data_IF_900716731484
#
_entry.id   IF_900716731484
#
_cell.length_a   1.000
_cell.length_b   1.000
_cell.length_c   1.000
_cell.angle_alpha   90.00
_cell.angle_beta   90.00
_cell.angle_gamma   90.00
#
_symmetry.space_group_name_H-M   'P 1'
#
loop_
_entity.id
_entity.type
_entity.pdbx_description
1 polymer ?
#
# COMPACT_ATOMS: atom_id res chain seq x y z
N UNK A 1 20.35 14.91 1.12
CA UNK A 1 19.23 14.66 -0.20
C UNK A 1 18.07 14.38 0.10
N UNK A 2 17.17 15.06 -0.75
CA UNK A 2 16.07 14.60 -0.61
C UNK A 2 15.68 13.36 -1.66
N UNK A 3 14.88 12.62 -1.26
CA UNK A 3 14.72 11.58 -1.79
C UNK A 3 13.38 11.32 -2.00
N UNK A 4 12.96 10.34 -3.24
CA UNK A 4 11.50 10.21 -3.65
C UNK A 4 11.31 8.50 -3.41
N UNK A 5 9.77 8.73 -3.46
CA UNK A 5 8.98 7.00 -2.72
C UNK A 5 8.19 6.68 -4.22
N UNK A 6 9.38 6.52 -5.60
CA UNK A 6 8.18 6.30 -6.33
C UNK A 6 7.36 4.33 -6.66
N UNK A 7 8.27 3.60 -6.47
CA UNK A 7 8.20 2.12 -6.27
C UNK A 7 8.99 1.69 -5.25
N UNK A 8 8.14 0.32 -4.77
CA UNK A 8 9.16 -0.33 -3.72
C UNK A 8 10.48 -1.03 -4.33
N UNK A 9 10.46 -1.35 -5.67
CA UNK A 9 11.74 -2.03 -6.08
C UNK A 9 12.94 -0.96 -5.90
N UNK A 10 12.55 0.07 -6.11
CA UNK A 10 13.41 1.20 -5.94
C UNK A 10 14.36 1.49 -3.79
N UNK A 11 13.55 0.65 -2.89
CA UNK A 11 13.97 0.44 -1.67
C UNK A 11 14.93 -1.14 -1.47
N UNK A 12 14.57 -1.90 -2.37
CA UNK A 12 15.12 -2.30 -2.15
C UNK A 12 14.78 -3.61 -1.41
N UNK A 13 14.85 -5.12 -0.79
CA UNK A 13 14.58 -5.83 0.54
C UNK A 13 15.45 -5.27 1.84
N UNK A 14 16.35 -4.22 1.83
CA UNK A 14 17.05 -4.02 3.40
C UNK A 14 15.70 -2.53 3.58
N UNK A 15 15.81 -1.78 2.74
CA UNK A 15 15.18 -0.21 2.59
C UNK A 15 13.70 -0.61 2.60
N UNK A 16 12.84 -1.79 2.05
CA UNK A 16 11.42 -2.27 2.85
C UNK A 16 11.45 -2.80 4.59
N UNK A 17 12.30 -3.76 4.37
CA UNK A 17 12.55 -3.61 5.65
C UNK A 17 12.90 -2.96 6.71
N UNK A 18 14.04 -1.81 6.56
CA UNK A 18 13.90 -0.82 6.82
C UNK A 18 12.52 0.06 7.40
N UNK A 19 11.87 0.71 6.46
CA UNK A 19 10.51 1.09 6.58
C UNK A 19 9.68 0.12 7.47
N UNK A 20 9.32 -1.13 7.75
CA UNK A 20 8.97 -1.87 8.58
C UNK A 20 8.96 -1.53 9.75
N UNK A 21 10.42 -1.89 10.23
CA UNK A 21 11.21 -1.48 11.84
C UNK A 21 10.22 0.30 11.91
N UNK A 22 10.69 0.83 10.89
CA UNK A 22 10.52 2.27 11.44
C UNK A 22 9.39 2.43 11.72
N UNK A 23 8.10 1.77 11.07
CA UNK A 23 6.54 1.95 10.84
C UNK A 23 6.21 1.17 12.90
N UNK A 24 6.87 0.35 13.41
CA UNK A 24 6.35 -0.05 14.79
C UNK A 24 6.81 1.51 15.87
N UNK A 25 7.55 2.59 15.41
CA UNK A 25 7.85 3.79 16.69
C UNK A 25 6.84 4.58 16.30
N UNK A 26 6.33 4.59 14.90
CA UNK A 26 5.24 5.06 14.43
C UNK A 26 3.49 4.67 14.56
N UNK A 27 3.94 3.65 15.10
CA UNK A 27 2.35 2.40 15.43
C UNK A 27 1.84 2.88 17.28
N UNK A 28 3.51 3.32 17.83
CA UNK A 28 3.17 3.59 18.96
C UNK A 28 2.75 5.01 19.81
N UNK A 29 3.40 5.71 18.48
CA UNK A 29 2.97 7.20 18.90
C UNK A 29 1.51 7.44 18.46
N UNK A 30 1.02 6.61 17.62
CA UNK A 30 -0.04 6.18 16.91
C UNK A 30 -1.32 6.04 18.19
N UNK A 31 -1.37 5.47 19.52
CA UNK A 31 -1.45 4.72 20.33
C UNK A 31 -1.87 5.84 21.68
N UNK A 32 -0.60 6.66 21.65
CA UNK A 32 -0.62 7.82 22.41
C UNK A 32 -1.77 8.22 22.81
N UNK A 33 -2.25 9.01 24.04
CA UNK A 33 -3.57 10.37 24.43
C UNK A 33 -3.20 11.08 23.63
N UNK A 34 -2.22 11.66 23.40
CA UNK A 34 -1.99 12.76 21.96
C UNK A 34 -1.09 12.22 20.96
N UNK A 35 -1.92 11.50 19.83
CA UNK A 35 -0.93 10.73 18.86
C UNK A 35 -0.06 11.88 17.80
N UNK A 36 1.00 12.38 18.41
CA UNK A 36 1.59 13.79 17.48
C UNK A 36 2.91 13.81 18.66
N UNK A 37 4.01 14.27 17.00
CA UNK A 37 5.41 13.94 17.76
C UNK A 37 5.78 15.29 16.69
N UNK A 38 7.23 16.25 17.40
CA UNK A 38 7.38 17.19 16.50
C UNK A 38 8.32 17.48 15.58
N UNK A 39 8.20 15.83 15.24
CA UNK A 39 9.19 15.21 13.91
C UNK A 39 9.69 15.93 12.44
N UNK A 40 8.43 16.38 12.09
CA UNK A 40 8.67 17.46 11.12
C UNK A 40 8.13 18.97 11.15
N UNK A 41 7.91 19.70 12.47
CA UNK A 41 7.95 20.72 12.95
C UNK A 41 8.73 21.53 11.96
N UNK A 42 7.93 22.69 11.16
CA UNK A 42 8.40 23.47 10.20
C UNK A 42 8.16 23.24 8.84
N UNK A 43 8.15 21.64 8.66
CA UNK A 43 8.20 21.77 6.65
C UNK A 43 6.82 21.47 6.49
N UNK A 44 6.09 21.56 5.35
CA UNK A 44 5.39 21.25 4.17
C UNK A 44 5.22 19.86 3.59
N UNK A 45 4.14 19.54 3.54
CA UNK A 45 3.67 18.91 2.91
C UNK A 45 2.55 18.96 1.93
N UNK A 46 2.39 18.58 1.11
CA UNK A 46 1.74 19.26 -0.15
C UNK A 46 0.85 17.69 -0.68
N UNK A 47 -0.39 17.94 -0.75
CA UNK A 47 -1.28 16.56 -1.28
C UNK A 47 -1.77 16.85 -2.33
N UNK A 48 -1.16 16.40 -3.77
CA UNK A 48 -1.46 16.92 -5.18
C UNK A 48 -2.51 15.61 -5.63
N UNK A 49 -3.33 15.57 -5.76
CA UNK A 49 -4.56 14.30 -6.11
C UNK A 49 -5.49 14.89 -7.19
N UNK A 50 -4.85 13.80 -8.33
CA UNK A 50 -5.44 14.21 -9.65
C UNK A 50 -6.94 13.25 -10.17
N UNK A 51 -6.45 12.19 -9.08
CA UNK A 51 -7.30 11.04 -9.46
C UNK A 51 -7.80 10.47 -7.77
N UNK A 52 -9.34 11.07 -7.72
CA UNK A 52 -10.27 10.50 -6.24
C UNK A 52 -10.08 9.54 -5.53
N UNK A 53 -9.54 9.98 -4.13
CA UNK A 53 -9.08 8.50 -3.06
C UNK A 53 -9.26 9.67 -1.72
N UNK A 54 -10.59 8.89 -1.17
CA UNK A 54 -10.60 9.73 0.26
C UNK A 54 -9.76 9.14 1.37
N UNK A 55 -9.25 7.67 1.00
CA UNK A 55 -8.69 6.98 1.59
C UNK A 55 -7.37 7.25 1.93
N UNK A 56 -6.24 7.55 0.96
CA UNK A 56 -5.08 7.79 0.73
C UNK A 56 -4.74 9.28 1.07
N UNK A 57 -5.80 9.75 0.82
CA UNK A 57 -5.42 11.39 0.74
C UNK A 57 -5.68 11.72 2.69
N UNK A 58 -6.79 11.42 3.31
CA UNK A 58 -6.97 11.65 4.55
C UNK A 58 -5.90 10.90 5.56
N UNK A 59 -5.23 9.45 4.89
CA UNK A 59 -4.16 8.99 5.68
C UNK A 59 -3.11 9.92 5.52
N UNK A 60 -2.59 10.67 4.19
CA UNK A 60 -1.14 11.03 4.27
C UNK A 60 -1.61 12.41 5.17
N UNK A 61 -2.51 13.41 5.01
CA UNK A 61 -2.80 14.29 5.62
C UNK A 61 -2.38 13.90 7.62
N UNK A 62 -3.56 13.19 7.75
CA UNK A 62 -3.44 12.68 9.57
C UNK A 62 -1.91 12.32 9.80
N UNK A 63 -1.20 11.70 8.61
CA UNK A 63 0.52 11.26 8.86
C UNK A 63 1.37 12.60 9.22
N UNK A 64 1.05 13.45 8.11
CA UNK A 64 1.82 14.59 8.43
C UNK A 64 1.51 15.38 9.14
N UNK A 65 -0.09 15.55 9.67
CA UNK A 65 -0.20 16.09 11.18
C UNK A 65 -0.18 15.74 12.35
N UNK A 66 0.40 14.39 12.30
CA UNK A 66 0.39 13.86 13.44
C UNK A 66 2.12 13.83 13.63
N UNK A 67 3.10 14.32 12.59
CA UNK A 67 4.44 14.42 12.42
C UNK A 67 4.61 16.23 12.89
N UNK A 68 3.30 17.16 13.25
CA UNK A 68 3.54 18.40 13.34
C UNK A 68 3.87 19.38 11.88
N UNK A 69 3.72 18.41 10.43
CA UNK A 69 4.19 19.57 9.09
C UNK A 69 2.60 20.10 8.92
N UNK A 70 3.02 21.25 8.45
CA UNK A 70 1.90 21.43 7.71
C UNK A 70 1.82 20.81 6.73
N UNK A 71 0.43 21.07 6.42
CA UNK A 71 -0.10 20.39 5.26
C UNK A 71 -1.16 21.37 4.53
N UNK A 72 -0.43 21.03 2.88
CA UNK A 72 -1.09 21.92 2.07
C UNK A 72 -2.08 20.77 0.87
N UNK A 73 -3.57 21.06 0.99
CA UNK A 73 -4.46 20.06 0.15
C UNK A 73 -4.58 20.94 -1.23
N UNK A 74 -4.05 20.11 -2.11
CA UNK A 74 -4.67 20.40 -3.74
C UNK A 74 -5.76 19.68 -4.51
N UNK A 75 -6.75 20.06 -4.32
CA UNK A 75 -7.75 19.36 -5.78
C UNK A 75 -7.68 19.92 -6.94
N UNK A 76 -7.88 18.61 -7.95
CA UNK A 76 -7.88 19.09 -9.53
C UNK A 76 -9.17 20.08 -10.11
N UNK A 77 -10.18 19.19 -9.19
CA UNK A 77 -11.67 19.89 -9.65
C UNK A 77 -12.03 21.38 -8.92
N UNK A 78 -10.72 21.91 -8.27
CA UNK A 78 -11.25 23.42 -8.22
C UNK A 78 -10.21 23.99 -8.34
N UNK A 79 -9.26 23.61 -9.27
CA UNK A 79 -7.76 24.16 -9.52
C UNK A 79 -8.13 24.96 -10.84
N UNK A 80 -6.86 25.70 -11.25
CA UNK A 80 -6.62 26.27 -12.23
C UNK A 80 -6.26 25.50 -13.23
N UNK A 81 -6.06 23.89 -13.60
CA UNK A 81 -6.12 23.07 -14.23
C UNK A 81 -7.31 23.02 -15.43
N UNK A 82 -8.37 23.21 -14.40
CA UNK A 82 -9.98 24.00 -15.14
C UNK A 82 -9.42 24.59 -16.25
N UNK A 83 -8.95 25.30 -16.22
CA UNK A 83 -8.28 26.59 -17.55
C UNK A 83 -7.32 26.91 -18.17
N UNK A 84 -6.97 25.30 -18.00
CA UNK A 84 -5.93 24.79 -19.44
C UNK A 84 -4.15 25.54 -18.58
N UNK A 85 -3.96 25.24 -17.49
CA UNK A 85 -3.00 25.40 -16.60
C UNK A 85 -2.25 23.89 -16.86
N UNK A 86 -0.81 24.10 -17.60
CA UNK A 86 0.08 22.63 -17.64
C UNK A 86 -0.04 22.08 -16.06
N UNK A 87 0.27 20.62 -16.13
CA UNK A 87 0.73 19.88 -14.68
C UNK A 87 1.81 20.28 -14.34
N UNK A 88 2.69 20.38 -15.23
CA UNK A 88 4.09 21.36 -15.07
C UNK A 88 3.87 22.61 -14.48
N UNK A 89 3.25 23.41 -14.43
CA UNK A 89 3.19 25.07 -14.08
C UNK A 89 2.71 24.91 -12.59
N UNK A 90 1.53 23.92 -12.26
CA UNK A 90 0.76 23.65 -11.30
C UNK A 90 2.04 23.26 -10.09
N UNK A 91 2.83 22.23 -10.59
CA UNK A 91 3.82 21.31 -9.47
C UNK A 91 5.10 22.74 -8.97
N UNK A 92 5.21 23.30 -10.44
CA UNK A 92 6.08 24.35 -10.08
C UNK A 92 5.70 25.79 -9.36
N UNK A 93 4.75 26.15 -9.29
CA UNK A 93 3.96 26.91 -8.63
C UNK A 93 3.55 26.34 -7.07
N UNK A 94 3.42 25.48 -6.99
CA UNK A 94 3.06 24.63 -5.61
C UNK A 94 4.50 24.59 -4.86
N UNK A 95 5.76 24.09 -5.55
CA UNK A 95 7.54 23.98 -5.45
C UNK A 95 7.67 25.20 -4.62
N UNK A 96 7.26 26.45 -5.64
CA UNK A 96 7.16 28.30 -5.22
C UNK A 96 6.95 28.52 -3.86
N UNK A 97 5.94 27.80 -3.48
CA UNK A 97 5.27 28.15 -2.03
C UNK A 97 6.48 27.37 -0.63
N UNK A 98 7.43 26.53 -1.33
CA UNK A 98 8.27 26.52 -0.14
C UNK A 98 7.81 24.78 0.43
N UNK A 99 7.10 23.77 -0.27
CA UNK A 99 6.84 22.35 0.15
C UNK A 99 8.21 21.73 0.57
N UNK A 100 8.27 20.82 1.12
CA UNK A 100 9.16 20.00 1.67
C UNK A 100 9.29 18.43 0.69
N UNK A 101 7.67 18.32 0.43
CA UNK A 101 6.96 16.72 -0.15
C UNK A 101 5.89 17.18 -0.74
N UNK A 102 5.91 16.39 -2.16
CA UNK A 102 4.56 16.40 -2.86
C UNK A 102 4.42 14.99 -2.80
N UNK A 103 2.86 14.29 -2.05
CA UNK A 103 2.61 13.84 -2.47
C UNK A 103 1.23 13.35 -3.79
N UNK A 104 1.67 12.96 -4.93
CA UNK A 104 1.13 13.16 -5.84
C UNK A 104 0.52 11.50 -6.38
N UNK A 105 -1.34 11.57 -6.65
CA UNK A 105 -1.85 10.67 -7.23
C UNK A 105 -2.11 11.01 -8.55
N UNK A 106 -2.08 10.29 -9.69
CA UNK A 106 -2.71 10.64 -10.29
C UNK A 106 -3.13 9.24 -11.36
N UNK A 107 -4.31 9.11 -12.01
CA UNK A 107 -4.54 8.23 -13.10
C UNK A 107 -4.02 7.33 -14.31
N UNK A 108 -3.14 8.10 -14.68
CA UNK A 108 -1.75 8.20 -15.53
C UNK A 108 -0.34 7.80 -14.81
N UNK A 109 -0.39 6.02 -15.16
CA UNK A 109 0.80 5.70 -15.06
C UNK A 109 2.26 6.50 -15.11
N UNK A 110 3.52 6.53 -14.16
CA UNK A 110 4.40 7.66 -14.47
C UNK A 110 4.33 8.77 -14.43
N UNK A 111 3.61 9.46 -13.68
CA UNK A 111 2.87 10.84 -13.37
C UNK A 111 4.03 11.16 -12.41
N UNK A 112 4.18 10.59 -11.22
CA UNK A 112 5.05 10.80 -9.97
C UNK A 112 6.73 11.10 -10.30
N UNK A 113 6.87 10.20 -11.38
CA UNK A 113 8.13 9.80 -11.85
C UNK A 113 8.27 11.28 -12.95
N UNK A 114 7.80 11.85 -13.44
CA UNK A 114 7.96 12.67 -14.26
C UNK A 114 7.63 13.70 -13.33
N UNK A 115 6.75 14.08 -12.09
CA UNK A 115 6.98 15.47 -10.86
C UNK A 115 8.10 15.42 -10.17
N UNK A 116 8.60 14.29 -9.93
CA UNK A 116 10.53 13.64 -9.10
C UNK A 116 11.10 14.58 -10.35
N UNK A 117 11.28 14.22 -11.75
CA UNK A 117 12.36 15.43 -12.31
C UNK A 117 11.72 16.67 -12.87
N UNK A 118 10.73 17.14 -12.55
CA UNK A 118 10.56 18.59 -12.53
C UNK A 118 10.93 19.41 -10.75
N UNK A 119 10.86 18.53 -10.22
CA UNK A 119 11.00 19.31 -8.58
C UNK A 119 12.51 19.55 -8.75
N UNK A 120 12.79 20.69 -7.87
CA UNK A 120 14.64 20.81 -7.52
C UNK A 120 14.56 19.87 -5.93
N UNK A 121 15.97 19.36 -6.00
CA UNK A 121 16.84 19.06 -5.13
C UNK A 121 15.92 18.94 -3.47
N UNK A 122 15.85 20.33 -2.86
CA UNK A 122 14.84 20.30 -1.96
C UNK A 122 13.81 19.27 -2.00
N UNK A 123 12.94 19.15 -3.17
CA UNK A 123 10.96 18.76 -2.27
C UNK A 123 11.48 17.30 -2.69
N UNK A 124 11.15 16.15 -2.08
CA UNK A 124 10.67 15.01 -1.90
C UNK A 124 9.23 14.41 -2.83
N UNK A 125 9.27 13.49 -3.68
CA UNK A 125 8.49 13.26 -4.56
C UNK A 125 7.26 11.81 -3.65
N UNK A 126 6.45 11.67 -3.63
CA UNK A 126 5.49 10.24 -3.15
C UNK A 126 4.83 10.04 -3.99
N UNK A 127 4.53 8.56 -4.14
CA UNK A 127 3.68 8.15 -5.11
C UNK A 127 2.41 8.08 -4.44
N UNK A 128 1.71 8.53 -4.29
CA UNK A 128 0.19 7.99 -3.66
C UNK A 128 -0.76 7.00 -4.54
N UNK A 129 -0.35 6.68 -5.45
CA UNK A 129 -0.61 5.21 -6.51
C UNK A 129 -1.06 6.48 -7.67
N UNK A 130 -0.52 5.56 -9.13
CA UNK A 130 -0.33 6.36 -10.34
C UNK A 130 -1.06 5.18 -11.07
N UNK A 131 -1.74 5.47 -11.93
CA UNK A 131 -2.79 4.49 -12.89
C UNK A 131 -2.51 2.97 -12.63
N UNK A 132 -2.20 1.91 -13.31
CA UNK A 132 -2.05 0.64 -12.86
C UNK A 132 -0.59 0.27 -12.34
N UNK A 133 0.28 0.97 -12.56
CA UNK A 133 1.81 0.74 -12.25
C UNK A 133 2.19 0.96 -10.86
N UNK A 134 1.76 1.72 -10.51
CA UNK A 134 2.52 1.73 -8.67
C UNK A 134 1.74 2.27 -7.47
N UNK A 135 1.66 1.27 -5.94
CA UNK A 135 1.13 2.53 -4.63
C UNK A 135 2.08 2.15 -3.49
N UNK A 136 3.31 2.41 -3.38
CA UNK A 136 4.26 1.91 -2.89
C UNK A 136 3.96 2.03 -1.07
N UNK A 137 3.31 3.10 -0.64
CA UNK A 137 3.05 2.83 0.76
C UNK A 137 1.52 2.43 0.93
N UNK A 138 1.41 1.56 0.06
CA UNK A 138 0.03 0.25 0.09
C UNK A 138 0.62 -1.23 0.33
N UNK A 139 1.34 -1.37 -0.82
CA UNK A 139 2.52 -2.48 -0.66
C UNK A 139 3.32 -2.35 0.63
N UNK A 140 3.91 -1.27 1.45
CA UNK A 140 4.48 -1.72 2.78
C UNK A 140 3.20 -1.33 3.57
N UNK A 141 1.62 -0.79 3.52
CA UNK A 141 0.78 -1.15 4.80
C UNK A 141 0.64 -2.25 4.88
N UNK A 142 0.49 -3.36 3.48
CA UNK A 142 0.11 -4.69 3.61
C UNK A 142 0.64 -5.57 3.99
N UNK A 143 2.47 -5.41 3.85
CA UNK A 143 3.23 -5.98 4.59
C UNK A 143 3.42 -5.97 5.59
N UNK A 144 3.51 -4.94 5.81
CA UNK A 144 3.37 -4.64 7.62
C UNK A 144 2.24 -5.20 8.53
N UNK A 145 1.23 -4.72 7.95
CA UNK A 145 0.49 -5.36 8.55
C UNK A 145 0.05 -7.21 8.55
N UNK A 146 0.80 -7.61 7.34
CA UNK A 146 0.87 -8.94 7.72
C UNK A 146 1.96 -9.31 8.85
N UNK A 147 3.23 -9.03 8.36
CA UNK A 147 4.36 -9.13 9.53
C UNK A 147 4.07 -9.20 10.98
N UNK A 148 3.41 -8.02 11.62
CA UNK A 148 2.25 -7.57 12.55
C UNK A 148 1.79 -8.24 12.75
N UNK A 149 1.10 -9.15 12.09
CA UNK A 149 -0.26 -10.06 12.40
C UNK A 149 0.64 -11.88 12.80
N UNK A 150 1.31 -12.37 11.65
CA UNK A 150 2.18 -13.43 11.99
C UNK A 150 3.39 -13.12 13.05
N UNK A 151 4.06 -11.93 12.81
CA UNK A 151 4.75 -11.98 14.28
C UNK A 151 4.34 -10.97 15.01
N UNK A 152 3.85 -10.89 16.19
CA UNK A 152 3.28 -9.69 16.96
C UNK A 152 4.23 -9.29 18.27
N UNK A 153 4.58 -7.67 18.12
CA UNK A 153 5.26 -7.65 19.53
C UNK A 153 5.68 -7.96 20.28
N UNK A 154 6.50 -8.17 20.90
CA UNK A 154 6.47 -8.74 22.44
C UNK A 154 5.83 -7.81 23.34
N UNK A 155 5.23 -8.62 24.39
CA UNK A 155 5.00 -7.77 25.70
C UNK A 155 5.35 -6.94 26.46
N UNK A 156 7.14 -7.12 26.07
CA UNK A 156 7.94 -6.17 26.92
C UNK A 156 7.72 -4.67 26.79
N UNK A 157 8.50 -4.31 27.53
CA UNK A 157 8.42 -2.75 27.64
C UNK A 157 9.38 -1.98 26.42
N UNK A 158 9.12 -1.13 25.72
CA UNK A 158 9.93 -0.37 24.36
C UNK A 158 11.67 -0.29 24.89
N UNK A 159 12.38 -1.11 24.54
CA UNK A 159 14.13 -1.30 24.38
C UNK A 159 14.91 -2.42 24.72
N UNK A 160 13.68 -3.65 25.09
CA UNK A 160 14.64 -4.70 25.94
C UNK A 160 14.85 -6.05 25.08
N UNK A 161 13.81 -5.76 23.62
CA UNK A 161 13.86 -6.35 22.53
C UNK A 161 14.81 -5.88 21.24
N UNK A 162 15.49 -6.80 20.41
CA UNK A 162 15.45 -6.66 19.00
C UNK A 162 14.41 -6.67 18.93
N UNK A 163 13.68 -5.71 17.54
CA UNK A 163 12.42 -5.75 17.16
C UNK A 163 13.23 -7.09 15.81
N UNK A 164 12.31 -8.13 15.43
CA UNK A 164 12.44 -9.29 14.62
C UNK A 164 12.47 -8.46 13.69
N UNK A 165 13.64 -9.06 12.74
CA UNK A 165 14.00 -8.51 11.12
C UNK A 165 12.73 -9.13 10.52
N UNK A 166 11.74 -7.36 9.69
CA UNK A 166 10.73 -7.88 8.98
C UNK A 166 10.89 -9.05 7.82
N UNK A 167 10.00 -10.05 7.93
CA UNK A 167 9.88 -11.12 7.07
C UNK A 167 8.70 -11.28 6.83
N UNK A 168 8.15 -12.18 5.69
CA UNK A 168 7.08 -12.79 5.73
C UNK A 168 7.53 -14.34 4.87
N UNK A 169 8.95 -14.48 5.35
CA UNK A 169 9.48 -16.17 4.99
C UNK A 169 8.36 -17.18 5.44
N UNK A 170 8.29 -17.90 4.94
CA UNK A 170 7.32 -19.42 5.06
C UNK A 170 5.93 -18.75 4.63
N UNK A 171 5.16 -17.95 4.65
CA UNK A 171 4.13 -17.39 4.23
C UNK A 171 3.96 -17.63 2.90
N UNK A 172 2.36 -18.25 2.58
CA UNK A 172 2.07 -17.91 0.68
C UNK A 172 0.45 -17.44 0.92
N UNK A 173 0.98 -16.65 0.03
CA UNK A 173 -0.02 -15.41 -0.04
C UNK A 173 -0.65 -15.65 -1.33
N UNK A 174 -2.19 -15.56 -1.33
CA UNK A 174 -2.61 -15.36 -2.68
C UNK A 174 -3.34 -14.45 -3.25
N UNK A 175 -2.96 -13.75 -4.00
CA UNK A 175 -3.58 -12.42 -4.92
C UNK A 175 -4.53 -12.66 -5.21
N UNK A 176 -5.59 -12.47 -5.53
CA UNK A 176 -6.95 -13.07 -5.95
C UNK A 176 -7.80 -11.74 -6.69
N UNK A 177 -7.99 -11.70 -7.83
CA UNK A 177 -8.88 -11.15 -8.77
C UNK A 177 -8.22 -10.19 -10.14
N UNK A 178 -8.50 -8.54 -10.10
CA UNK A 178 -7.51 -7.83 -11.65
C UNK A 178 -6.16 -7.37 -11.02
N UNK A 179 -5.51 -8.39 -11.34
CA UNK A 179 -4.16 -8.31 -11.39
C UNK A 179 -3.69 -7.13 -12.16
N UNK A 180 -4.00 -7.19 -13.57
CA UNK A 180 -3.54 -6.77 -14.62
C UNK A 180 -3.62 -5.30 -14.51
N UNK A 181 -4.98 -4.51 -14.28
CA UNK A 181 -5.70 -3.18 -13.60
C UNK A 181 -4.98 -2.50 -12.67
N UNK A 182 -4.12 -3.77 -11.10
CA UNK A 182 -3.95 -2.96 -10.06
C UNK A 182 -2.94 -2.62 -9.66
N UNK A 183 -2.22 -1.59 -9.34
CA UNK A 183 -0.94 -0.53 -8.89
C UNK A 183 -1.08 -1.71 -7.30
N UNK A 184 -2.02 -2.19 -6.41
CA UNK A 184 -2.03 -2.85 -5.31
C UNK A 184 -1.21 -3.84 -5.68
N UNK A 185 -1.57 -5.06 -6.23
CA UNK A 185 -0.91 -6.35 -6.87
C UNK A 185 0.21 -6.03 -6.84
N UNK A 186 0.96 -4.92 -7.94
CA UNK A 186 2.40 -4.62 -8.34
C UNK A 186 3.13 -4.61 -6.86
N UNK A 187 2.62 -3.70 -5.97
CA UNK A 187 3.39 -3.19 -5.46
C UNK A 187 3.04 -4.19 -3.79
N UNK A 188 2.50 -5.25 -3.58
CA UNK A 188 2.38 -6.08 -2.88
C UNK A 188 2.92 -7.42 -3.50
N UNK A 189 2.90 -7.73 -4.72
CA UNK A 189 3.60 -8.81 -4.98
C UNK A 189 5.77 -8.01 -5.08
N UNK A 190 6.03 -7.00 -5.53
CA UNK A 190 7.20 -6.19 -4.75
C UNK A 190 7.57 -6.93 -3.61
N UNK A 191 6.79 -5.79 -2.64
CA UNK A 191 7.11 -6.03 -1.19
C UNK A 191 6.76 -7.41 -0.38
N UNK A 192 6.20 -8.71 -1.35
CA UNK A 192 5.95 -9.51 -0.49
C UNK A 192 7.03 -10.67 -0.73
N UNK A 193 7.36 -10.76 -2.01
CA UNK A 193 8.37 -11.35 -2.77
C UNK A 193 10.20 -11.06 -2.07
N UNK A 194 10.21 -9.54 -1.71
CA UNK A 194 11.31 -8.96 -1.41
C UNK A 194 11.91 -9.45 0.51
N UNK A 195 10.36 -9.77 1.12
CA UNK A 195 10.25 -10.19 2.22
C UNK A 195 10.48 -11.84 2.31
N UNK A 196 10.41 -12.46 1.37
CA UNK A 196 10.71 -13.78 1.10
C UNK A 196 9.03 -14.50 1.22
N UNK A 197 7.82 -13.95 0.76
CA UNK A 197 7.02 -14.60 0.89
C UNK A 197 7.03 -15.70 -0.50
N UNK A 198 6.22 -16.55 -1.07
CA UNK A 198 5.30 -17.14 -1.79
C UNK A 198 4.34 -16.80 -2.37
N UNK A 199 4.39 -15.75 -3.53
CA UNK A 199 3.04 -15.27 -4.09
C UNK A 199 2.46 -16.05 -4.80
N UNK A 200 1.17 -16.36 -5.08
CA UNK A 200 -0.07 -16.91 -5.82
C UNK A 200 -1.04 -15.90 -6.44
N UNK A 201 -0.50 -15.67 -7.41
CA UNK A 201 -1.34 -14.73 -8.78
C UNK A 201 -2.76 -15.55 -8.97
N UNK A 202 -3.89 -15.23 -8.54
CA UNK A 202 -5.07 -16.17 -8.53
C UNK A 202 -6.34 -15.04 -9.79
N UNK A 203 -6.25 -15.40 -10.60
CA UNK A 203 -6.94 -14.47 -11.73
C UNK A 203 -7.60 -15.68 -12.91
N UNK A 204 -8.75 -14.94 -13.38
CA UNK A 204 -9.09 -15.48 -14.98
C UNK A 204 -7.92 -14.54 -16.02
N UNK A 205 -7.37 -15.90 -17.21
CA UNK A 205 -6.39 -15.04 -17.82
C UNK A 205 -6.90 -13.62 -18.41
N UNK A 206 -7.80 -13.27 -18.14
CA UNK A 206 -8.23 -11.90 -19.30
C UNK A 206 -7.86 -10.79 -18.34
N UNK A 207 -7.90 -11.26 -16.73
CA UNK A 207 -7.47 -10.14 -15.79
C UNK A 207 -5.58 -10.80 -15.48
N UNK A 208 -4.99 -11.28 -16.08
CA UNK A 208 -3.54 -11.44 -15.93
C UNK A 208 -3.05 -10.61 -17.30
N UNK A 209 -1.64 -10.48 -17.30
CA UNK A 209 -1.13 -9.55 -18.07
C UNK A 209 -1.47 -11.00 -19.03
N UNK A 210 -0.61 -10.39 -20.68
CA UNK A 210 -1.02 -11.31 -21.83
C UNK A 210 0.19 -12.78 -21.47
N UNK A 211 1.14 -12.51 -21.17
CA UNK A 211 2.29 -13.07 -21.15
C UNK A 211 2.72 -13.01 -19.62
N UNK A 212 2.06 -13.71 -18.47
CA UNK A 212 1.78 -13.60 -17.14
C UNK A 212 3.40 -13.89 -16.30
N UNK A 213 3.59 -15.11 -17.12
CA UNK A 213 5.33 -15.49 -16.40
C UNK A 213 6.20 -14.41 -16.88
N UNK A 214 6.75 -14.47 -17.98
CA UNK A 214 7.04 -13.32 -18.81
C UNK A 214 7.00 -12.18 -18.33
N UNK A 215 6.08 -11.14 -17.55
CA UNK A 215 6.37 -10.36 -17.04
C UNK A 215 6.57 -10.00 -15.95
N UNK A 216 6.55 -11.20 -14.78
CA UNK A 216 7.52 -11.53 -13.85
C UNK A 216 8.46 -11.60 -13.81
N UNK A 217 8.91 -12.52 -15.24
CA UNK A 217 10.43 -12.90 -15.13
C UNK A 217 11.19 -11.35 -15.15
N UNK A 218 10.61 -10.15 -16.23
CA UNK A 218 10.95 -9.33 -16.64
C UNK A 218 11.61 -7.97 -15.61
N UNK A 219 10.27 -8.56 -14.88
CA UNK A 219 9.97 -7.13 -14.11
C UNK A 219 10.61 -7.08 -12.61
N UNK A 220 11.14 -8.66 -12.29
CA UNK A 220 11.54 -9.32 -10.91
C UNK A 220 12.54 -9.19 -10.85
N UNK A 221 13.67 -9.33 -9.56
CA UNK A 221 14.72 -10.17 -9.71
C UNK A 221 14.63 -11.86 -9.94
N UNK A 222 15.50 -12.12 -10.39
CA UNK A 222 15.26 -13.57 -10.44
C UNK A 222 14.75 -14.51 -9.23
N UNK A 223 15.81 -14.32 -8.08
CA UNK A 223 14.52 -15.04 -6.94
C UNK A 223 13.57 -14.45 -6.40
N UNK A 224 12.96 -13.43 -6.47
CA UNK A 224 11.98 -13.05 -6.60
C UNK A 224 10.64 -13.53 -7.34
N UNK A 225 11.03 -13.38 -8.62
CA UNK A 225 10.11 -13.93 -9.88
C UNK A 225 9.97 -15.38 -9.53
N UNK A 226 11.17 -16.43 -9.28
CA UNK A 226 10.82 -17.70 -8.41
C UNK A 226 9.36 -17.94 -7.30
N UNK A 227 9.45 -16.55 -6.75
CA UNK A 227 8.22 -17.31 -5.65
C UNK A 227 6.74 -16.82 -6.54
N UNK A 228 6.98 -16.50 -7.38
CA UNK A 228 6.09 -15.97 -7.64
C UNK A 228 5.10 -17.47 -8.61
N UNK A 229 3.82 -18.39 -8.29
CA UNK A 229 2.89 -18.73 -9.05
C UNK A 229 2.03 -18.38 -9.48
N UNK A 230 1.25 -18.62 -10.59
CA UNK A 230 0.28 -18.38 -11.43
C UNK A 230 -0.89 -19.52 -11.24
N UNK A 231 -2.18 -19.23 -10.98
CA UNK A 231 -3.01 -20.22 -11.67
C UNK A 231 -4.54 -19.47 -12.11
N UNK A 232 -5.06 -20.10 -12.20
CA UNK A 232 -7.16 -19.52 -12.55
C UNK A 232 -7.49 -20.17 -11.47
N UNK A 233 -7.63 -20.88 -11.16
CA UNK A 233 -8.62 -21.88 -10.19
C UNK A 233 -8.25 -21.62 -8.65
N UNK A 234 -9.22 -20.74 -7.66
CA UNK A 234 -9.31 -20.35 -6.41
C UNK A 234 -9.57 -21.43 -5.54
N UNK A 235 -10.36 -21.95 -5.99
CA UNK A 235 -10.41 -23.84 -4.86
C UNK A 235 -9.21 -24.39 -5.33
N UNK A 236 -8.32 -24.59 -6.34
CA UNK A 236 -7.07 -25.43 -6.01
C UNK A 236 -6.12 -24.94 -5.12
N UNK A 237 -6.56 -23.36 -4.63
CA UNK A 237 -5.07 -23.41 -4.06
C UNK A 237 -5.61 -22.92 -2.81
N UNK A 238 -6.44 -22.54 -2.49
CA UNK A 238 -7.71 -22.16 -1.49
C UNK A 238 -6.98 -22.22 0.24
N UNK A 239 -7.19 -24.21 0.78
CA UNK A 239 -6.61 -24.72 1.45
C UNK A 239 -5.32 -24.20 2.24
N UNK A 240 -4.18 -24.00 0.76
CA UNK A 240 -2.86 -23.89 1.40
C UNK A 240 -2.22 -22.95 1.11
N UNK A 241 -3.15 -21.40 1.08
CA UNK A 241 -2.90 -20.55 1.69
C UNK A 241 -2.89 -19.53 2.71
N UNK A 242 -1.87 -19.22 3.42
CA UNK A 242 -1.73 -18.19 4.79
C UNK A 242 -2.74 -17.03 4.71
N UNK A 243 -3.02 -16.19 3.60
CA UNK A 243 -3.39 -14.77 3.57
C UNK A 243 -4.16 -15.07 1.99
N UNK A 244 -4.85 -14.61 1.41
CA UNK A 244 -5.80 -14.44 0.33
C UNK A 244 -6.13 -12.86 0.73
N UNK A 245 -5.07 -12.13 -0.26
CA UNK A 245 -5.17 -10.73 -0.68
C UNK A 245 -5.88 -10.64 -1.31
N UNK A 246 -7.39 -10.39 -1.38
CA UNK A 246 -8.53 -9.75 -2.28
C UNK A 246 -8.43 -8.49 -3.05
N UNK A 247 -7.98 -8.15 -4.69
CA UNK A 247 -8.23 -7.12 -5.10
C UNK A 247 -9.75 -6.88 -5.56
N UNK A 248 -9.56 -5.26 -5.10
CA UNK A 248 -11.00 -4.67 -5.96
C UNK A 248 -11.04 -4.80 -7.29
N UNK A 249 -12.13 -5.34 -7.73
CA UNK A 249 -13.09 -5.46 -9.57
C UNK A 249 -13.26 -4.38 -9.18
N UNK A 250 -11.88 -3.48 -10.28
CA UNK A 250 -12.27 -2.08 -11.15
C UNK A 250 -13.23 -2.22 -12.08
N UNK A 251 -14.70 -2.23 -12.05
CA UNK A 251 -15.03 -2.41 -13.25
C UNK A 251 -15.30 -1.00 -14.17
N UNK A 252 -15.22 0.10 -13.63
CA UNK A 252 -15.07 1.42 -13.85
C UNK A 252 -14.13 1.65 -15.00
N UNK A 253 -12.78 0.64 -14.81
CA UNK A 253 -11.78 0.91 -15.54
C UNK A 253 -11.54 -0.90 -16.62
N UNK A 254 -12.14 -1.62 -16.98
CA UNK A 254 -12.28 -2.46 -17.20
C UNK A 254 -13.30 -1.99 -18.37
N UNK A 255 -12.28 -2.51 -19.85
CA UNK A 255 -13.28 -2.65 -21.01
C UNK A 255 -14.23 -3.50 -20.95
N UNK A 256 -15.32 -3.53 -22.04
CA UNK A 256 -16.15 -4.40 -21.78
C UNK A 256 -15.51 -5.70 -22.43
N UNK A 257 -16.07 -6.44 -21.64
CA UNK A 257 -15.89 -8.21 -22.18
C UNK A 257 -14.80 -8.94 -21.02
N UNK A 258 -13.93 -8.41 -20.50
CA UNK A 258 -12.65 -8.49 -19.38
C UNK A 258 -13.14 -9.80 -18.66
N UNK A 259 -14.39 -9.75 -18.12
CA UNK A 259 -14.87 -10.71 -16.97
C UNK A 259 -16.78 -10.78 -17.52
N UNK A 260 -17.13 -12.26 -18.22
CA UNK A 260 -17.97 -12.89 -18.55
C UNK A 260 -19.54 -11.65 -17.94
N UNK A 261 -19.28 -12.55 -16.25
CA UNK A 261 -20.34 -11.70 -16.06
C UNK A 261 -20.23 -11.57 -14.65
N UNK A 262 -20.88 -10.56 -13.76
CA UNK A 262 -20.41 -10.66 -12.44
C UNK A 262 -20.87 -12.14 -11.50
N UNK A 263 -21.95 -12.36 -11.74
CA UNK A 263 -22.42 -13.82 -11.18
C UNK A 263 -21.21 -14.74 -11.40
N UNK A 264 -20.07 -15.19 -12.68
CA UNK A 264 -19.45 -15.82 -12.82
C UNK A 264 -18.48 -15.62 -11.94
N UNK A 265 -17.95 -13.99 -12.54
CA UNK A 265 -16.90 -13.56 -11.83
C UNK A 265 -16.80 -14.49 -10.08
N UNK A 266 -17.84 -13.83 -9.59
CA UNK A 266 -18.47 -14.09 -8.03
C UNK A 266 -18.43 -15.98 -7.56
N UNK A 267 -18.76 -17.00 -8.63
CA UNK A 267 -18.84 -17.79 -8.57
C UNK A 267 -17.41 -18.41 -8.85
N UNK A 268 -16.29 -18.21 -8.97
CA UNK A 268 -15.08 -18.33 -9.35
C UNK A 268 -14.24 -18.22 -8.58
N UNK A 269 -14.14 -16.33 -8.13
CA UNK A 269 -13.04 -15.94 -7.45
C UNK A 269 -13.37 -15.11 -6.35
N UNK A 270 -14.84 -15.06 -6.08
CA UNK A 270 -15.71 -14.42 -5.16
C UNK A 270 -15.38 -15.41 -3.59
N UNK A 271 -14.35 -14.92 -2.66
CA UNK A 271 -14.27 -15.19 -1.19
C UNK A 271 -16.08 -15.36 -0.65
N UNK A 272 -16.66 -16.80 -0.80
CA UNK A 272 -17.91 -16.88 -0.63
C UNK A 272 -18.05 -17.62 1.18
N UNK A 273 -19.05 -17.78 2.06
CA UNK A 273 -18.98 -18.30 2.93
C UNK A 273 -18.62 -19.91 3.23
N UNK A 274 -18.80 -20.93 2.19
CA UNK A 274 -17.88 -21.85 2.09
C UNK A 274 -16.53 -22.12 1.92
N UNK A 275 -15.96 -21.17 0.74
CA UNK A 275 -15.28 -20.55 0.68
C UNK A 275 -14.01 -20.46 1.75
N UNK A 276 -14.18 -19.03 2.44
CA UNK A 276 -14.07 -19.06 4.15
C UNK A 276 -13.76 -20.00 4.81
N UNK A 277 -14.96 -21.11 4.69
CA UNK A 277 -14.66 -21.95 5.67
C UNK A 277 -13.77 -23.55 5.32
N UNK A 278 -12.98 -23.17 4.12
CA UNK A 278 -12.08 -24.26 3.44
C UNK A 278 -10.74 -23.13 3.55
N UNK A 279 -10.38 -22.02 4.28
CA UNK A 279 -9.85 -21.86 4.55
C UNK A 279 -8.66 -22.29 5.79
N UNK A 280 -7.37 -22.22 6.23
CA UNK A 280 -6.82 -22.67 7.09
C UNK A 280 -7.13 -22.33 8.32
N UNK A 281 -7.06 -22.72 9.27
CA UNK A 281 -7.51 -22.13 11.23
C UNK A 281 -7.22 -20.54 10.74
N UNK A 282 -5.75 -20.18 10.12
CA UNK A 282 -5.03 -19.51 11.05
C UNK A 282 -4.93 -18.65 9.90
N UNK A 283 -5.42 -18.84 8.91
CA UNK A 283 -5.29 -17.72 7.54
C UNK A 283 -6.14 -16.43 7.69
N UNK A 284 -5.81 -15.66 7.17
CA UNK A 284 -6.29 -14.13 7.23
C UNK A 284 -6.65 -13.79 5.97
N UNK A 285 -7.50 -12.63 5.85
CA UNK A 285 -8.22 -12.14 4.37
C UNK A 285 -7.85 -9.98 4.62
N UNK A 286 -6.69 -10.07 3.49
CA UNK A 286 -6.73 -8.55 3.21
C UNK A 286 -7.26 -7.83 1.91
N UNK A 287 -7.68 -6.59 2.20
CA UNK A 287 -8.27 -5.98 1.23
C UNK A 287 -8.01 -4.34 1.28
N UNK A 288 -7.26 -4.21 -0.43
CA UNK A 288 -6.70 -2.48 -0.08
C UNK A 288 -7.94 -1.75 -0.02
N UNK A 289 -9.11 -1.99 -0.02
CA UNK A 289 -10.68 -1.44 0.12
C UNK A 289 -11.11 -0.28 -1.34
N UNK A 290 -12.25 0.03 -1.49
CA UNK A 290 -12.95 -0.38 -0.44
C UNK A 290 -13.75 -1.85 -1.29
N UNK A 291 -14.39 -2.94 -0.48
CA UNK A 291 -14.62 -3.80 -0.33
C UNK A 291 -15.76 -3.78 -1.36
N UNK A 292 -16.25 -4.08 -2.43
CA UNK A 292 -17.37 -4.59 -3.20
C UNK A 292 -17.77 -6.06 -2.52
N UNK A 293 -19.14 -5.50 -1.31
CA UNK A 293 -19.56 -6.84 -0.62
C UNK A 293 -20.53 -7.32 -1.66
N UNK A 294 -20.27 -8.51 -2.12
CA UNK A 294 -21.36 -9.46 -2.89
C UNK A 294 -20.21 -9.79 -4.38
N UNK A 295 -19.16 -9.40 -4.13
CA UNK A 295 -18.82 -9.54 -5.67
C UNK A 295 -17.03 -9.80 -4.95
N UNK A 296 -15.97 -9.47 -4.39
CA UNK A 296 -14.85 -10.03 -3.89
C UNK A 296 -14.50 -10.94 -2.58
N UNK A 297 -15.77 -10.78 -1.76
CA UNK A 297 -16.31 -11.42 -0.74
C UNK A 297 -17.51 -11.03 -0.35
N UNK A 298 -18.51 -11.91 0.14
CA UNK A 298 -19.70 -12.21 0.09
C UNK A 298 -19.79 -11.34 2.02
N UNK A 299 -21.40 -11.19 2.14
CA UNK A 299 -21.33 -9.95 3.48
C UNK A 299 -21.11 -11.10 4.47
N UNK A 300 -21.82 -12.10 4.09
CA UNK A 300 -21.49 -13.13 5.72
C UNK A 300 -20.39 -13.25 5.76
N UNK A 301 -19.42 -13.73 4.68
CA UNK A 301 -18.06 -14.67 5.10
C UNK A 301 -17.13 -13.11 5.39
N UNK A 302 -17.65 -11.85 5.02
CA UNK A 302 -16.57 -10.78 5.70
C UNK A 302 -17.45 -10.41 7.06
N UNK A 303 -18.54 -10.77 7.60
CA UNK A 303 -18.61 -10.45 8.93
C UNK A 303 -18.08 -11.90 9.87
N UNK A 304 -18.37 -12.76 9.48
CA UNK A 304 -17.56 -14.13 10.03
C UNK A 304 -15.91 -13.96 10.24
N UNK A 305 -15.17 -12.89 9.58
CA UNK A 305 -14.12 -13.63 9.13
C UNK A 305 -13.66 -12.29 10.41
N UNK A 306 -14.47 -11.34 10.23
CA UNK A 306 -14.28 -10.18 11.08
C UNK A 306 -14.19 -10.13 12.37
N UNK A 307 -15.03 -10.97 12.61
CA UNK A 307 -15.38 -11.41 14.19
C UNK A 307 -14.52 -12.26 14.60
N UNK A 308 -14.16 -13.03 13.73
CA UNK A 308 -12.83 -14.20 13.96
C UNK A 308 -11.42 -13.13 14.26
N UNK A 309 -11.29 -11.98 13.82
CA UNK A 309 -10.30 -11.42 13.51
C UNK A 309 -9.48 -11.29 12.79
N UNK A 310 -10.18 -12.19 11.39
CA UNK A 310 -9.27 -13.07 10.32
C UNK A 310 -9.22 -12.04 9.24
N UNK A 311 -10.28 -11.30 9.05
CA UNK A 311 -10.41 -10.04 7.88
C UNK A 311 -9.44 -8.61 8.58
N UNK A 312 -8.11 -8.79 7.67
CA UNK A 312 -7.51 -7.57 8.65
C UNK A 312 -7.75 -5.81 7.96
N UNK A 313 -8.36 -5.77 7.25
CA UNK A 313 -8.89 -4.63 6.43
C UNK A 313 -8.79 -2.98 7.42
N UNK A 314 -9.36 -3.11 8.50
CA UNK A 314 -9.26 -1.81 9.47
C UNK A 314 -7.90 -2.31 10.22
N UNK A 315 -6.84 -2.79 10.22
CA UNK A 315 -5.76 -2.88 10.39
C UNK A 315 -5.08 -2.62 9.90
N UNK A 316 -4.93 -2.55 8.49
CA UNK A 316 -4.72 -2.35 7.27
C UNK A 316 -5.07 -0.85 7.53
N UNK A 317 -6.18 -0.40 7.56
CA UNK A 317 -6.17 0.84 7.53
C UNK A 317 -5.51 2.11 8.76
N UNK A 318 -5.51 1.31 10.00
CA UNK A 318 -4.65 2.17 11.26
C UNK A 318 -3.33 1.61 10.40
N UNK A 319 -2.67 0.78 10.36
CA UNK A 319 -1.51 0.44 9.92
C UNK A 319 -1.06 1.64 8.81
N UNK A 320 -1.79 1.96 8.14
CA UNK A 320 -1.52 2.76 6.68
C UNK A 320 -1.14 3.95 7.32
N UNK A 321 -1.31 4.69 8.39
CA UNK A 321 -1.25 6.18 8.53
C UNK A 321 0.08 6.15 9.54
N UNK A 322 0.75 4.92 10.08
CA UNK A 322 2.23 4.71 10.59
C UNK A 322 3.32 4.53 9.68
N UNK A 323 2.60 3.46 8.79
CA UNK A 323 3.37 3.74 7.31
C UNK A 323 3.61 4.86 7.06
N UNK A 324 2.84 5.52 6.20
CA UNK A 324 3.01 6.93 5.75
C UNK A 324 3.64 7.99 6.73
N UNK A 325 3.44 7.57 8.04
CA UNK A 325 4.39 9.00 8.90
C UNK A 325 5.81 8.46 8.85
N UNK A 326 6.36 6.96 9.08
CA UNK A 326 7.53 6.47 8.75
C UNK A 326 8.16 6.56 7.67
N UNK A 327 7.46 6.96 6.27
CA UNK A 327 7.92 7.40 4.77
C UNK A 327 8.07 8.69 4.94
N UNK A 328 7.43 9.56 5.53
CA UNK A 328 7.40 10.98 5.50
C UNK A 328 8.76 11.59 6.25
N UNK A 329 8.76 11.13 7.41
CA UNK A 329 9.97 11.12 8.70
C UNK A 329 11.14 10.71 7.58
N UNK A 330 10.87 9.50 7.15
CA UNK A 330 12.23 8.77 6.05
C UNK A 330 12.97 10.16 5.11
N UNK A 331 12.19 10.27 4.83
CA UNK A 331 12.02 11.23 3.65
C UNK A 331 12.43 12.81 3.79
N UNK A 332 11.85 13.44 4.58
CA UNK A 332 11.67 14.63 4.99
C UNK A 332 12.07 15.27 6.68
N UNK A 333 12.21 14.08 7.11
CA UNK A 333 13.10 14.12 8.70
C UNK A 333 14.43 14.77 8.66
N UNK A 334 14.52 15.68 9.25
CA UNK A 334 16.05 16.38 10.07
C UNK A 334 16.26 15.15 10.60
N UNK A 335 17.73 14.62 10.65
CA UNK A 335 18.02 13.28 11.09
C UNK A 335 18.24 13.62 12.91
N UNK A 336 17.72 14.22 14.00
CA UNK A 336 17.07 14.72 14.72
C UNK A 336 16.67 13.14 15.42
N UNK A 337 17.34 12.70 16.20
CA UNK A 337 16.41 11.33 17.18
C UNK A 337 15.58 11.23 17.05
N UNK A 338 14.58 10.61 17.56
CA UNK A 338 13.19 10.19 17.98
C UNK A 338 13.41 9.33 19.30
N UNK A 339 14.06 10.95 20.18
CA UNK A 339 14.31 10.19 21.52
C UNK A 339 15.34 11.11 22.12
N UNK A 340 14.44 12.35 22.19
CA UNK A 340 14.55 13.70 23.63
C UNK A 340 13.20 14.10 23.43
N UNK A 341 13.04 13.35 25.00
CA UNK A 341 11.96 14.15 25.76
C UNK A 341 12.31 16.10 25.93
N UNK A 342 11.63 16.17 25.49
CA UNK A 342 11.96 17.83 25.96
C UNK A 342 10.77 17.86 27.07
N UNK A 343 11.64 18.05 28.08
CA UNK A 343 11.21 18.36 29.54
C UNK A 343 11.01 20.11 29.82
N UNK A 344 10.51 20.45 29.20
CA UNK A 344 10.66 21.59 29.29
C UNK A 344 9.23 22.40 29.48
#
# INVERSE_FOLDING_TARGET
MSGHLLTLGQLGTEGIAEMLSLTDRFVEVGQRPIPRVPALRGRTVATLFFEESTRTRLAFETAAKRLSADVMTFSASSSSLSKGESLRDTVETIEAMGVDAMVVRHRSSGVPAQVARWVGDGVSVLNGGDGWHAHPTQGLQDAYTLWRHFCPMPDEPPGTALPDEPTLSGLRIGIVGDIVHSRVARSDIEAYTALGASVVLVAPPTLLPAQPRDWIDEWLAPEAARRVEITHGLDDVLGGLDVVGLLRCQRERMADGLIGSVPEYVARYGLTSERAWNLGPDAVVTHPGPINRGIEITGDAAEDLAADGRLLVTRQVTHGVAVRMAVLFRLIGSGTALGADDDD
#
